data_IF_437371950542
#
_entry.id   IF_437371950542
#
_cell.length_a   1.000
_cell.length_b   1.000
_cell.length_c   1.000
_cell.angle_alpha   90.00
_cell.angle_beta   90.00
_cell.angle_gamma   90.00
#
_symmetry.space_group_name_H-M   'P 1'
#
loop_
_entity.id
_entity.type
_entity.pdbx_description
1 polymer ?
#
# COMPACT_ATOMS: atom_id res chain seq x y z
N UNK A 1 -4.38 21.73 -14.93
CA UNK A 1 -4.30 20.30 -13.88
C UNK A 1 -4.57 21.03 -12.41
N UNK A 2 -5.72 20.55 -11.87
CA UNK A 2 -6.16 20.87 -10.76
C UNK A 2 -4.75 19.98 -9.80
N UNK A 3 -3.84 20.66 -9.50
CA UNK A 3 -2.78 19.94 -8.22
C UNK A 3 -3.72 19.75 -7.04
N UNK A 4 -3.83 18.29 -7.00
CA UNK A 4 -4.73 17.48 -5.57
C UNK A 4 -4.49 18.46 -4.43
N UNK A 5 -5.20 19.01 -3.48
CA UNK A 5 -4.62 19.25 -2.39
C UNK A 5 -4.55 18.56 -1.20
N UNK A 6 -2.89 18.63 -0.73
CA UNK A 6 -3.10 17.22 -0.07
C UNK A 6 -3.66 16.92 1.35
N UNK A 7 -4.90 17.89 1.33
CA UNK A 7 -5.85 17.32 2.47
C UNK A 7 -6.83 16.42 2.33
N UNK A 8 -7.96 16.40 0.67
CA UNK A 8 -8.47 15.55 0.10
C UNK A 8 -7.92 14.59 -0.46
N UNK A 9 -6.53 14.26 -0.76
CA UNK A 9 -6.14 13.11 -0.98
C UNK A 9 -6.24 12.25 0.50
N UNK A 10 -5.51 12.49 1.48
CA UNK A 10 -6.10 12.06 2.49
C UNK A 10 -7.69 11.51 2.64
N UNK A 11 -8.39 12.40 2.78
CA UNK A 11 -9.79 11.85 2.96
C UNK A 11 -10.26 10.70 2.30
N UNK A 12 -9.77 10.33 1.18
CA UNK A 12 -9.96 9.90 0.10
C UNK A 12 -9.28 8.41 0.28
N UNK A 13 -8.33 8.25 0.79
CA UNK A 13 -7.60 7.48 0.92
C UNK A 13 -8.22 6.70 2.13
N UNK A 14 -8.40 7.42 3.30
CA UNK A 14 -8.68 6.62 4.20
C UNK A 14 -10.67 5.99 3.87
N UNK A 15 -11.40 6.38 3.07
CA UNK A 15 -12.85 6.38 2.92
C UNK A 15 -12.48 5.07 1.72
N UNK A 16 -11.49 4.88 0.72
CA UNK A 16 -11.28 3.68 -0.16
C UNK A 16 -10.57 2.70 1.13
N UNK A 17 -9.64 2.89 1.88
CA UNK A 17 -9.08 1.86 3.00
C UNK A 17 -10.55 1.50 4.04
N UNK A 18 -11.57 2.01 4.79
CA UNK A 18 -12.33 1.80 5.24
C UNK A 18 -13.47 1.06 4.79
N UNK A 19 -13.87 0.91 3.22
CA UNK A 19 -14.37 -0.21 2.56
C UNK A 19 -13.55 -1.21 2.22
N UNK A 20 -12.11 -1.22 1.94
CA UNK A 20 -11.29 -2.41 1.74
C UNK A 20 -11.07 -3.40 3.10
N UNK A 21 -11.19 -2.61 4.38
CA UNK A 21 -10.82 -3.08 5.47
C UNK A 21 -12.56 -3.95 5.61
N UNK A 22 -13.83 -3.84 5.27
CA UNK A 22 -14.93 -4.81 4.65
C UNK A 22 -14.17 -6.19 4.53
N UNK A 23 -14.03 -5.90 2.73
CA UNK A 23 -13.30 -6.81 1.87
C UNK A 23 -12.12 -7.59 2.21
N UNK A 24 -11.17 -7.01 3.50
CA UNK A 24 -10.05 -7.67 4.13
C UNK A 24 -10.83 -8.67 4.99
N UNK A 25 -11.46 -8.77 5.40
CA UNK A 25 -12.51 -9.67 6.32
C UNK A 25 -12.88 -10.71 5.98
N UNK A 26 -13.30 -10.38 4.76
CA UNK A 26 -15.05 -11.42 4.19
C UNK A 26 -13.76 -12.33 3.17
N UNK A 27 -12.69 -11.60 2.49
CA UNK A 27 -12.42 -12.19 1.50
C UNK A 27 -10.83 -11.60 1.25
N UNK A 28 -9.82 -11.81 2.24
CA UNK A 28 -8.62 -11.02 2.39
C UNK A 28 -7.46 -11.15 1.03
N UNK A 29 -7.40 -12.47 0.54
CA UNK A 29 -6.81 -12.83 -0.81
C UNK A 29 -7.51 -11.77 -2.21
N UNK A 30 -8.72 -11.51 -2.16
CA UNK A 30 -9.58 -11.04 -2.88
C UNK A 30 -9.34 -9.41 -2.82
N UNK A 31 -9.36 -8.61 -1.92
CA UNK A 31 -8.79 -7.30 -1.27
C UNK A 31 -7.46 -6.83 -1.17
N UNK A 32 -6.51 -7.83 -1.19
CA UNK A 32 -4.90 -7.57 -0.89
C UNK A 32 -4.79 -7.22 -2.33
N UNK A 33 -4.82 -7.15 -3.63
CA UNK A 33 -4.69 -6.78 -4.76
C UNK A 33 -4.98 -5.31 -4.65
N UNK A 34 -6.36 -4.86 -4.43
CA UNK A 34 -6.47 -3.69 -4.16
C UNK A 34 -5.71 -2.50 -3.14
N UNK A 35 -6.01 -3.10 -1.80
CA UNK A 35 -4.94 -2.44 -0.75
C UNK A 35 -3.34 -2.39 -1.28
N UNK A 36 -3.18 -3.50 -2.14
CA UNK A 36 -1.36 -3.03 -2.80
C UNK A 36 -1.91 -1.69 -3.93
N UNK A 37 -2.13 -1.71 -4.64
CA UNK A 37 -3.03 -0.51 -5.54
C UNK A 37 -3.33 0.72 -4.92
N UNK A 38 -4.17 0.84 -3.71
CA UNK A 38 -3.98 1.96 -2.79
C UNK A 38 -2.72 2.74 -2.37
N UNK A 39 -2.00 2.08 -1.35
CA UNK A 39 -0.35 1.73 -1.15
C UNK A 39 0.28 2.59 -1.74
N UNK A 40 0.29 1.33 -3.30
CA UNK A 40 1.15 2.20 -4.72
C UNK A 40 0.96 3.85 -4.70
N UNK A 41 -0.41 4.22 -5.34
CA UNK A 41 -0.25 6.15 -5.68
C UNK A 41 -0.43 6.42 -4.47
N UNK A 42 -0.68 6.00 -3.37
CA UNK A 42 -0.15 7.03 -2.11
C UNK A 42 1.40 7.49 -2.02
N UNK A 43 2.23 5.95 -2.20
CA UNK A 43 3.66 6.24 -2.39
C UNK A 43 4.12 7.00 -3.71
N UNK A 44 3.84 6.88 -5.32
CA UNK A 44 4.16 7.71 -5.87
C UNK A 44 3.89 9.22 -5.93
N UNK A 45 2.51 9.14 -5.18
CA UNK A 45 2.33 10.90 -4.77
C UNK A 45 3.07 11.35 -4.32
N UNK A 46 3.60 10.58 -3.07
CA UNK A 46 4.62 10.73 -2.18
C UNK A 46 6.04 11.29 -2.72
N UNK A 47 5.74 10.77 -4.22
CA UNK A 47 7.25 11.11 -4.35
C UNK A 47 8.38 9.47 -4.31
N UNK A 48 7.81 8.17 -3.72
CA UNK A 48 8.54 7.07 -3.54
C UNK A 48 8.71 6.69 -5.62
N UNK A 49 10.09 6.31 -5.63
CA UNK A 49 10.61 5.67 -6.96
C UNK A 49 10.07 4.07 -6.52
N UNK A 50 8.76 3.70 -7.13
CA UNK A 50 8.93 1.99 -6.49
C UNK A 50 9.24 0.93 -7.58
N UNK A 51 9.79 1.87 -8.76
CA UNK A 51 10.32 1.06 -9.75
C UNK A 51 12.03 1.52 -10.31
N UNK A 52 12.47 2.56 -9.60
CA UNK A 52 13.77 2.47 -9.51
C UNK A 52 14.60 1.39 -8.41
N UNK A 53 15.98 0.90 -8.84
CA UNK A 53 16.64 -0.15 -8.22
C UNK A 53 17.62 0.81 -7.24
N UNK A 54 17.69 1.60 -7.87
CA UNK A 54 18.96 2.99 -6.41
C UNK A 54 18.00 3.52 -5.67
N UNK A 55 17.05 3.18 -4.77
CA UNK A 55 16.74 3.49 -3.64
C UNK A 55 17.57 4.13 -2.74
N UNK A 56 17.47 5.72 -2.50
CA UNK A 56 18.73 5.84 -1.59
C UNK A 56 18.51 5.84 -0.27
N UNK A 57 19.69 5.16 0.18
CA UNK A 57 20.14 4.89 1.66
C UNK A 57 19.06 5.61 2.55
N UNK A 58 18.19 5.00 3.39
CA UNK A 58 17.69 5.64 4.73
C UNK A 58 15.97 4.62 4.62
N UNK A 59 15.25 5.84 5.40
CA UNK A 59 13.92 5.03 5.43
C UNK A 59 12.81 4.55 4.21
N UNK A 60 13.25 5.01 2.75
CA UNK A 60 12.68 5.15 1.55
C UNK A 60 12.50 3.94 1.09
N UNK A 61 14.69 3.18 1.22
CA UNK A 61 14.16 2.08 0.60
C UNK A 61 13.92 0.87 1.62
N UNK A 62 13.90 0.88 3.09
CA UNK A 62 12.76 0.29 3.90
C UNK A 62 11.60 0.34 2.79
N UNK A 63 11.08 1.10 3.11
CA UNK A 63 9.66 1.69 2.78
C UNK A 63 9.45 0.94 1.31
N UNK A 64 9.98 0.99 -0.19
CA UNK A 64 10.04 0.70 -0.97
C UNK A 64 10.37 -1.13 -0.92
N UNK A 65 10.97 -1.33 -0.26
CA UNK A 65 11.28 -3.24 0.07
C UNK A 65 10.51 -3.70 0.35
N UNK A 66 9.75 -3.35 2.09
CA UNK A 66 8.37 -3.45 2.27
C UNK A 66 7.37 -4.01 1.35
N UNK A 67 6.86 -2.48 0.19
CA UNK A 67 5.73 -2.55 -0.22
C UNK A 67 6.25 -3.47 -1.63
N UNK A 68 7.47 -3.73 -1.89
CA UNK A 68 7.63 -4.51 -3.22
C UNK A 68 7.39 -6.16 -2.75
N UNK A 69 8.09 -6.13 -1.47
CA UNK A 69 7.52 -7.47 -0.97
C UNK A 69 6.46 -7.92 -1.16
N UNK A 70 5.39 -7.16 0.13
CA UNK A 70 3.81 -7.21 0.05
C UNK A 70 2.98 -7.34 -1.42
N UNK A 71 3.51 -6.67 -2.22
CA UNK A 71 2.72 -6.62 -3.88
C UNK A 71 3.07 -7.37 -4.07
N UNK A 72 4.41 -8.12 -4.46
CA UNK A 72 4.71 -9.66 -4.94
C UNK A 72 3.83 -10.69 -4.93
N UNK A 73 3.27 -10.59 -3.25
CA UNK A 73 2.09 -11.58 -2.63
C UNK A 73 1.11 -11.33 -3.14
N UNK A 74 0.17 -9.93 -3.85
CA UNK A 74 -0.60 -9.56 -4.47
C UNK A 74 -0.75 -10.05 -5.81
N UNK A 75 0.50 -9.85 -6.49
CA UNK A 75 0.53 -10.01 -7.45
C UNK A 75 0.44 -11.79 -7.35
N UNK A 76 0.91 -12.28 -7.12
CA UNK A 76 0.26 -13.67 -7.28
C UNK A 76 -0.97 -13.96 -6.90
N UNK A 77 -1.49 -13.71 -5.77
CA UNK A 77 -2.91 -13.77 -5.81
C UNK A 77 -3.69 -13.44 -6.60
N UNK A 78 -3.50 -12.01 -7.61
CA UNK A 78 -4.09 -11.65 -8.54
C UNK A 78 -3.98 -12.52 -9.95
N UNK A 79 -2.53 -13.29 -10.10
CA UNK A 79 -2.47 -14.37 -11.10
C UNK A 79 -2.82 -15.78 -10.32
N UNK A 80 -3.95 -15.44 -9.55
CA UNK A 80 -5.02 -17.29 -9.59
C UNK A 80 -3.80 -17.90 -8.65
N UNK A 81 -2.55 -18.00 -8.19
CA UNK A 81 -2.13 -18.68 -7.70
C UNK A 81 -2.65 -19.22 -5.89
N UNK A 82 -1.94 -20.36 -5.85
CA UNK A 82 -2.28 -20.83 -4.58
C UNK A 82 -0.72 -20.04 -3.52
N UNK A 83 -1.43 -19.25 -3.00
CA UNK A 83 -0.83 -18.19 -2.15
C UNK A 83 -0.80 -18.43 -0.41
N UNK A 84 0.15 -19.01 0.40
CA UNK A 84 0.00 -19.19 2.07
C UNK A 84 -1.16 -17.90 2.22
N UNK A 85 -2.04 -18.65 3.19
CA UNK A 85 -2.91 -17.37 3.98
C UNK A 85 -1.83 -16.39 5.40
N UNK A 86 -0.68 -17.54 5.83
CA UNK A 86 0.26 -16.92 6.35
C UNK A 86 1.00 -15.48 5.62
N UNK A 87 1.48 -15.48 4.43
CA UNK A 87 1.74 -14.97 3.44
C UNK A 87 1.03 -13.77 3.27
N UNK A 88 -0.06 -14.14 2.81
CA UNK A 88 -1.06 -12.83 2.63
C UNK A 88 -1.43 -12.11 3.82
N UNK A 89 -1.38 -12.63 5.47
CA UNK A 89 -1.77 -11.49 6.72
C UNK A 89 -0.78 -11.41 6.58
N UNK A 90 0.61 -11.83 6.49
CA UNK A 90 1.91 -10.57 6.36
C UNK A 90 2.01 -9.22 5.35
N UNK A 91 1.34 -9.90 4.26
CA UNK A 91 1.50 -8.85 3.36
C UNK A 91 0.45 -7.50 4.06
N UNK A 92 -0.88 -8.18 3.66
CA UNK A 92 -2.16 -7.19 4.56
C UNK A 92 -0.97 -5.91 5.43
N UNK A 93 -0.53 -6.62 6.60
CA UNK A 93 0.06 -6.22 7.56
C UNK A 93 1.05 -5.27 7.52
N UNK A 94 1.31 -5.48 6.58
CA UNK A 94 2.77 -4.60 5.77
C UNK A 94 2.32 -3.33 5.40
N UNK A 95 1.04 -3.75 4.36
CA UNK A 95 0.74 -2.76 3.27
C UNK A 95 -0.07 -1.89 4.97
N UNK A 96 -0.84 -1.62 5.38
CA UNK A 96 -1.60 -1.33 6.51
C UNK A 96 -0.23 -0.30 7.22
N UNK A 97 1.19 -1.02 7.59
CA UNK A 97 1.90 -0.51 7.97
C UNK A 97 2.31 1.08 7.11
N UNK A 98 2.83 0.45 5.72
CA UNK A 98 2.72 1.72 5.16
C UNK A 98 1.66 2.69 4.94
N UNK A 99 0.68 2.31 4.72
CA UNK A 99 -0.87 3.06 4.81
C UNK A 99 -0.37 3.96 6.05
N UNK A 100 -0.51 3.31 7.12
CA UNK A 100 -0.28 4.51 7.99
C UNK A 100 0.50 5.05 8.40
N UNK A 101 1.80 4.99 7.82
CA UNK A 101 2.99 5.76 8.26
C UNK A 101 2.84 6.57 6.99
N UNK A 102 2.12 6.90 6.00
CA UNK A 102 1.83 7.80 4.58
C UNK A 102 1.02 8.72 5.20
N UNK A 103 -0.29 7.89 5.94
CA UNK A 103 -1.12 9.11 7.36
C UNK A 103 -0.24 10.06 7.71
N UNK A 104 0.12 9.19 9.10
CA UNK A 104 0.78 10.64 9.90
C UNK A 104 2.24 11.31 9.36
N UNK A 105 2.66 11.06 8.16
CA UNK A 105 3.69 11.92 7.64
C UNK A 105 3.05 12.87 6.81
N UNK A 106 1.39 12.70 6.65
CA UNK A 106 0.84 14.11 6.07
C UNK A 106 0.44 15.00 7.13
N UNK A 107 0.43 14.31 8.54
CA UNK A 107 -0.06 15.64 9.63
C UNK A 107 1.07 15.89 10.18
N UNK A 108 2.33 15.56 9.75
CA UNK A 108 3.49 16.71 9.78
C UNK A 108 3.32 17.77 9.58
N UNK A 109 3.46 19.06 10.41
CA UNK A 109 3.54 20.35 10.03
C UNK A 109 5.01 21.28 9.10
#
# INVERSE_FOLDING_TARGET
MATPEPGLDRHEWESELASLEEDLRDSPAEALPELSRLVERMLEERGYDLYDPVVRDGEEREVVTEFRAAREVADRVDAGEDVDPGDIAVAIDGLGSLFAYVIVALEAP
#
